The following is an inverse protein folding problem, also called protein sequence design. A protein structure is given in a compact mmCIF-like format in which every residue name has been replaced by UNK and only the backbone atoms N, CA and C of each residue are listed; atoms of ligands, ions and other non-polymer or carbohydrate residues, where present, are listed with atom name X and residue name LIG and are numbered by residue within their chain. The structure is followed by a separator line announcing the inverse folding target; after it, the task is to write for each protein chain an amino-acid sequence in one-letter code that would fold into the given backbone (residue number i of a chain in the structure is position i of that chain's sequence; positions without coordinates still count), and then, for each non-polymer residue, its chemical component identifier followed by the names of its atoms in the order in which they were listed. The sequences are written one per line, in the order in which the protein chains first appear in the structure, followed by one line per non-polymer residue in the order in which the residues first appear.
data_IF_909106196152
#
_entry.id   IF_909106196152
#
_cell.length_a   1.000
_cell.length_b   1.000
_cell.length_c   1.000
_cell.angle_alpha   90.00
_cell.angle_beta   90.00
_cell.angle_gamma   90.00
#
_symmetry.space_group_name_H-M   'P 1'
#
loop_
_entity.id
_entity.type
_entity.pdbx_description
1 polymer ?
#
# COMPACT_ATOMS: atom_id res chain seq x y z
N UNK A 1 -11.31 -40.33 -36.12
CA UNK A 1 -12.21 -40.59 -35.16
C UNK A 1 -12.66 -39.95 -34.04
N UNK A 2 -13.41 -39.28 -33.58
CA UNK A 2 -13.56 -38.70 -31.91
C UNK A 2 -12.88 -37.48 -31.80
N UNK A 3 -13.64 -36.40 -32.34
CA UNK A 3 -13.55 -34.89 -31.39
C UNK A 3 -13.70 -35.41 -30.38
N UNK A 4 -13.16 -35.16 -29.06
CA UNK A 4 -13.28 -34.95 -27.29
C UNK A 4 -13.49 -33.86 -27.54
N UNK A 5 -14.88 -33.63 -26.64
CA UNK A 5 -15.84 -32.12 -26.29
C UNK A 5 -14.98 -31.14 -25.64
N UNK A 6 -14.52 -30.50 -26.18
CA UNK A 6 -14.36 -28.88 -25.37
C UNK A 6 -15.73 -29.07 -24.53
N UNK A 7 -15.56 -29.22 -23.03
CA UNK A 7 -16.38 -28.58 -22.08
C UNK A 7 -16.58 -27.17 -22.06
N UNK A 8 -17.22 -26.66 -22.44
CA UNK A 8 -17.80 -25.22 -21.84
C UNK A 8 -17.66 -25.44 -19.95
N UNK A 9 -17.14 -24.44 -19.82
CA UNK A 9 -17.94 -24.49 -18.06
C UNK A 9 -19.01 -23.55 -18.54
N UNK A 10 -19.79 -24.72 -17.47
CA UNK A 10 -21.34 -24.35 -17.70
C UNK A 10 -21.25 -23.16 -17.04
N UNK A 11 -21.87 -21.99 -17.44
CA UNK A 11 -22.57 -20.45 -16.55
C UNK A 11 -23.46 -20.65 -15.61
N UNK A 12 -23.99 -21.98 -14.94
CA UNK A 12 -24.92 -21.48 -14.09
C UNK A 12 -24.36 -21.92 -12.68
N UNK A 13 -22.97 -21.07 -12.35
CA UNK A 13 -23.10 -21.76 -10.95
C UNK A 13 -21.94 -19.87 -10.48
N UNK A 14 -22.33 -19.27 -10.75
CA UNK A 14 -22.22 -18.11 -10.17
C UNK A 14 -22.38 -18.08 -8.61
N UNK A 15 -22.85 -18.91 -8.11
CA UNK A 15 -22.91 -19.19 -6.53
C UNK A 15 -21.75 -20.24 -6.33
N UNK A 16 -21.57 -21.18 -6.96
CA UNK A 16 -20.57 -22.01 -6.12
C UNK A 16 -18.90 -21.44 -7.05
N UNK A 17 -18.52 -20.82 -7.58
CA UNK A 17 -17.54 -19.97 -8.07
C UNK A 17 -17.04 -19.16 -7.14
N UNK A 18 -17.43 -18.76 -6.16
CA UNK A 18 -16.92 -18.17 -4.93
C UNK A 18 -16.35 -18.96 -3.89
N UNK A 19 -16.90 -20.81 -3.90
CA UNK A 19 -15.90 -21.68 -3.09
C UNK A 19 -14.83 -22.41 -3.79
N UNK A 20 -14.82 -22.03 -5.02
CA UNK A 20 -13.93 -22.98 -5.96
C UNK A 20 -12.74 -22.38 -5.38
N UNK A 21 -11.37 -23.22 -5.23
CA UNK A 21 -9.90 -23.10 -5.09
C UNK A 21 -9.64 -23.34 -6.45
N UNK A 22 -8.90 -22.75 -6.51
CA UNK A 22 -7.25 -22.72 -8.39
C UNK A 22 -6.53 -22.42 -7.85
N UNK A 23 -5.06 -23.08 -8.83
CA UNK A 23 -3.93 -22.25 -8.56
C UNK A 23 -2.94 -21.26 -9.54
N UNK A 24 -2.95 -20.70 -8.39
CA UNK A 24 -2.11 -19.35 -8.76
C UNK A 24 -1.34 -19.30 -9.77
N UNK A 25 -1.76 -18.68 -11.48
CA UNK A 25 -0.13 -19.17 -12.69
C UNK A 25 0.61 -18.01 -12.10
N UNK A 26 1.01 -16.83 -13.08
CA UNK A 26 1.36 -15.44 -13.02
C UNK A 26 0.62 -14.28 -12.38
N UNK A 27 1.77 -13.52 -12.16
CA UNK A 27 0.96 -12.65 -11.23
C UNK A 27 1.29 -11.35 -11.95
N UNK A 28 0.34 -10.78 -12.73
CA UNK A 28 0.82 -9.27 -13.51
C UNK A 28 0.55 -8.09 -12.35
N UNK A 29 1.25 -6.93 -12.40
CA UNK A 29 1.30 -6.23 -11.71
C UNK A 29 1.14 -4.65 -12.28
N UNK A 30 -0.18 -4.00 -12.58
CA UNK A 30 -0.72 -2.61 -13.02
C UNK A 30 -0.61 -1.21 -12.49
N UNK A 31 0.54 -0.66 -11.96
CA UNK A 31 0.81 0.43 -11.55
C UNK A 31 0.30 1.56 -12.02
N UNK A 32 -1.05 2.64 -11.37
CA UNK A 32 -1.48 3.35 -11.84
C UNK A 32 -0.69 4.96 -11.29
N UNK A 33 -0.24 5.84 -11.58
CA UNK A 33 0.04 6.78 -11.01
C UNK A 33 -1.28 7.66 -10.01
N UNK A 34 -0.88 8.31 -9.33
CA UNK A 34 -2.07 9.38 -8.66
C UNK A 34 -3.24 10.26 -9.34
N UNK A 35 -2.75 10.78 -10.33
CA UNK A 35 -3.75 11.07 -11.34
C UNK A 35 -3.49 10.39 -12.60
N UNK A 36 -4.60 10.39 -13.04
CA UNK A 36 -4.83 9.93 -14.70
C UNK A 36 -3.99 10.81 -16.06
N UNK A 37 -3.91 10.12 -16.68
CA UNK A 37 -2.72 10.89 -18.14
C UNK A 37 -4.03 12.05 -18.17
N UNK A 38 -5.04 11.61 -17.98
CA UNK A 38 -5.92 13.23 -18.60
C UNK A 38 -6.01 13.97 -17.62
N UNK A 39 -6.10 14.36 -16.33
CA UNK A 39 -6.07 15.03 -15.43
C UNK A 39 -4.96 15.28 -15.41
N UNK A 40 -3.65 15.06 -15.54
CA UNK A 40 -2.13 15.06 -15.52
C UNK A 40 -1.71 15.74 -17.20
N UNK A 41 -2.82 16.48 -17.58
CA UNK A 41 -2.36 17.28 -18.90
C UNK A 41 -2.87 18.80 -17.90
N UNK A 42 -3.32 18.85 -16.94
CA UNK A 42 -3.49 20.31 -16.20
C UNK A 42 -2.58 20.24 -15.04
N UNK A 43 -1.88 21.66 -15.03
CA UNK A 43 -1.15 21.95 -14.06
C UNK A 43 -2.03 22.01 -12.66
N UNK A 44 -1.88 21.71 -11.54
CA UNK A 44 -0.78 20.94 -11.23
C UNK A 44 -0.05 19.61 -11.23
N UNK A 45 -1.39 19.07 -11.64
CA UNK A 45 -1.39 17.08 -11.84
C UNK A 45 -0.17 16.92 -12.15
N UNK A 46 -0.25 17.21 -13.41
CA UNK A 46 1.13 17.04 -13.91
C UNK A 46 3.00 17.07 -13.85
N UNK A 47 2.70 18.41 -12.83
CA UNK A 47 3.69 18.22 -11.91
C UNK A 47 3.90 17.39 -10.60
N UNK A 48 2.51 17.02 -9.73
CA UNK A 48 2.75 16.24 -8.77
C UNK A 48 2.89 14.95 -9.77
N UNK A 49 2.67 14.12 -10.36
CA UNK A 49 3.03 13.07 -11.24
C UNK A 49 4.67 13.28 -11.37
N UNK A 50 4.86 14.20 -11.91
CA UNK A 50 6.43 14.14 -12.14
C UNK A 50 7.25 14.28 -10.98
N UNK A 51 6.88 14.16 -9.63
CA UNK A 51 7.62 14.60 -8.75
C UNK A 51 7.24 13.08 -7.83
N UNK A 52 6.10 12.51 -7.62
CA UNK A 52 5.70 11.69 -7.20
C UNK A 52 6.03 10.16 -7.88
N UNK A 53 7.18 9.64 -6.73
CA UNK A 53 7.74 8.04 -6.98
C UNK A 53 6.03 6.77 -7.14
N UNK A 54 5.91 5.98 -7.68
CA UNK A 54 4.70 5.02 -8.24
C UNK A 54 5.60 4.20 -6.89
N UNK A 55 4.72 3.52 -5.95
CA UNK A 55 4.72 2.17 -5.29
C UNK A 55 5.47 0.75 -5.97
N UNK A 56 6.68 0.74 -5.59
CA UNK A 56 7.74 -0.11 -6.23
C UNK A 56 7.03 -1.79 -6.36
N UNK A 57 7.13 -2.00 -7.69
CA UNK A 57 6.40 -3.43 -8.47
C UNK A 57 6.58 -4.96 -6.90
N UNK A 58 8.43 -4.50 -6.36
CA UNK A 58 8.44 -5.46 -5.35
C UNK A 58 7.97 -5.07 -3.87
N UNK A 59 7.35 -4.00 -3.72
CA UNK A 59 6.46 -3.87 -2.51
C UNK A 59 5.36 -4.38 -2.96
N UNK A 60 4.68 -4.59 -3.85
CA UNK A 60 3.01 -4.65 -4.05
C UNK A 60 3.14 -5.93 -3.84
N UNK A 61 4.10 -6.91 -4.45
CA UNK A 61 4.44 -8.55 -4.50
C UNK A 61 4.43 -9.02 -3.05
N UNK A 62 5.30 -8.40 -2.22
CA UNK A 62 5.34 -9.01 -1.19
C UNK A 62 4.64 -8.92 -0.02
N UNK A 63 3.19 -7.65 -0.61
CA UNK A 63 2.20 -7.57 0.42
C UNK A 63 1.20 -8.80 0.07
N UNK A 64 1.11 -9.26 -0.97
CA UNK A 64 0.04 -10.43 -1.44
C UNK A 64 0.12 -11.50 -0.40
N UNK A 65 -1.30 -12.10 -0.35
CA UNK A 65 -0.81 -13.06 0.31
C UNK A 65 -1.29 -14.60 -0.08
N UNK A 66 -1.04 -14.68 -1.52
CA UNK A 66 -0.05 -15.78 -2.18
C UNK A 66 0.78 -15.57 -3.11
N UNK A 67 1.01 -16.27 -3.95
CA UNK A 67 2.12 -16.33 -4.40
C UNK A 67 2.15 -16.97 -6.12
N UNK A 68 2.98 -17.22 -6.87
CA UNK A 68 2.43 -18.11 -8.03
C UNK A 68 2.87 -19.81 -7.89
N UNK A 69 2.09 -20.56 -8.12
CA UNK A 69 1.36 -22.18 -7.56
C UNK A 69 1.01 -22.28 -6.04
N UNK A 70 0.43 -21.37 -5.48
CA UNK A 70 -0.35 -21.06 -4.51
C UNK A 70 -1.80 -21.87 -4.75
N UNK A 71 -2.73 -22.58 -4.11
CA UNK A 71 -3.81 -22.85 -4.70
C UNK A 71 -4.69 -22.03 -3.26
N UNK A 72 -5.30 -21.18 -4.00
CA UNK A 72 -6.34 -20.09 -3.36
C UNK A 72 -7.49 -20.04 -3.58
N UNK A 73 -8.73 -19.94 -2.62
CA UNK A 73 -9.94 -19.79 -3.13
C UNK A 73 -10.60 -17.83 -2.96
N UNK A 74 -11.71 -17.52 -3.29
CA UNK A 74 -11.47 -15.74 -3.63
C UNK A 74 -11.89 -14.93 -2.60
N UNK A 75 -12.08 -15.80 -1.54
CA UNK A 75 -11.71 -14.94 0.11
C UNK A 75 -10.54 -14.69 0.14
N UNK A 76 -9.34 -15.42 -0.07
CA UNK A 76 -8.31 -15.08 -0.46
C UNK A 76 -7.52 -13.83 -1.12
N UNK A 77 -8.17 -13.84 -2.39
CA UNK A 77 -8.45 -12.72 -2.94
C UNK A 77 -8.57 -11.70 -2.72
N UNK A 78 -10.21 -11.47 -1.98
CA UNK A 78 -10.56 -10.33 -1.18
C UNK A 78 -9.58 -9.85 0.27
N UNK A 79 -8.95 -10.78 0.77
CA UNK A 79 -8.52 -10.16 1.97
C UNK A 79 -7.02 -10.36 1.90
N UNK A 80 -6.05 -10.10 0.59
CA UNK A 80 -5.41 -9.74 0.04
C UNK A 80 -5.33 -8.31 -0.66
N UNK A 81 -6.61 -8.21 -1.09
CA UNK A 81 -7.12 -6.77 -1.80
C UNK A 81 -7.31 -5.66 -0.82
N UNK A 82 -8.07 -6.55 0.41
CA UNK A 82 -8.33 -5.39 1.45
C UNK A 82 -6.77 -5.26 2.35
N UNK A 83 -5.96 -6.17 2.25
CA UNK A 83 -4.75 -5.86 2.76
C UNK A 83 -4.01 -4.90 2.27
N UNK A 84 -3.90 -4.74 1.07
CA UNK A 84 -2.98 -3.68 -0.24
C UNK A 84 -3.86 -2.35 0.46
N UNK A 85 -5.07 -2.27 0.07
CA UNK A 85 -5.77 -0.84 0.80
C UNK A 85 -5.88 -0.45 1.85
N UNK A 86 -5.30 -0.98 3.00
CA UNK A 86 -4.64 -0.14 4.31
C UNK A 86 -3.63 0.38 4.44
N UNK A 87 -2.70 0.21 3.20
CA UNK A 87 -1.75 1.39 3.05
C UNK A 87 -1.94 2.45 2.58
N UNK A 88 -1.89 3.78 3.32
CA UNK A 88 -1.68 5.15 3.02
C UNK A 88 -1.13 5.73 1.75
N UNK A 89 -0.67 5.28 1.09
CA UNK A 89 -0.04 5.37 0.28
C UNK A 89 -0.53 5.23 -0.83
N UNK A 90 -1.60 4.31 -1.26
CA UNK A 90 -2.39 3.45 -1.64
C UNK A 90 -4.23 4.21 -1.88
N UNK A 91 -4.41 4.44 -2.81
CA UNK A 91 -6.06 5.04 -3.31
C UNK A 91 -6.97 4.05 -3.81
N UNK A 92 -5.96 2.80 -4.29
CA UNK A 92 -7.07 1.96 -5.21
C UNK A 92 -6.05 0.63 -5.07
N UNK A 93 -6.96 -0.11 -4.63
CA UNK A 93 -6.26 -2.40 -4.98
C UNK A 93 -7.70 -2.82 -5.62
N UNK A 94 -6.81 -3.50 -6.72
CA UNK A 94 -8.05 -4.51 -7.15
C UNK A 94 -7.20 -5.59 -7.41
N UNK A 95 -7.84 -7.14 -7.38
CA UNK A 95 -6.87 -8.19 -7.62
C UNK A 95 -8.15 -9.31 -8.72
N UNK A 96 -7.89 -9.35 -10.29
CA UNK A 96 -8.93 -9.93 -10.63
C UNK A 96 -8.20 -11.23 -11.40
N UNK A 97 -8.61 -12.44 -11.68
CA UNK A 97 -8.61 -13.75 -12.80
C UNK A 97 -8.53 -12.83 -13.95
N UNK A 98 -7.27 -12.96 -14.43
CA UNK A 98 -7.63 -12.72 -16.43
C UNK A 98 -8.01 -13.59 -17.20
N UNK A 99 -8.99 -12.78 -17.94
CA UNK A 99 -9.99 -13.46 -18.74
C UNK A 99 -9.42 -14.14 -19.61
N UNK A 100 -7.99 -14.16 -20.12
CA UNK A 100 -7.49 -15.42 -20.85
C UNK A 100 -7.24 -16.53 -20.15
N UNK A 101 -6.94 -16.72 -18.95
CA UNK A 101 -6.68 -17.46 -18.34
C UNK A 101 -7.90 -18.05 -17.99
N UNK A 102 -9.21 -17.75 -17.84
CA UNK A 102 -10.37 -18.41 -17.65
C UNK A 102 -10.83 -19.52 -18.53
N UNK A 103 -10.43 -19.40 -20.20
CA UNK A 103 -10.54 -20.23 -20.87
C UNK A 103 -10.56 -21.63 -20.57
N UNK A 104 -9.67 -22.21 -19.58
CA UNK A 104 -9.29 -23.26 -19.54
C UNK A 104 -9.18 -24.00 -17.80
N UNK A 105 -10.48 -24.67 -17.83
CA UNK A 105 -11.20 -25.19 -16.73
C UNK A 105 -9.57 -25.74 -15.61
N UNK A 106 -8.93 -26.11 -16.17
CA UNK A 106 -8.12 -27.21 -15.31
C UNK A 106 -6.55 -26.24 -15.56
N UNK A 107 -6.09 -25.03 -15.86
CA UNK A 107 -4.93 -24.15 -15.83
C UNK A 107 -4.78 -23.61 -14.41
N UNK A 108 -3.39 -22.94 -14.45
CA UNK A 108 -3.50 -22.24 -13.25
C UNK A 108 -3.78 -21.13 -14.03
N UNK A 109 -4.49 -19.90 -12.99
CA UNK A 109 -5.15 -18.64 -13.59
C UNK A 109 -4.23 -17.32 -13.02
N UNK A 110 -4.08 -16.83 -14.22
CA UNK A 110 -3.09 -15.37 -14.14
C UNK A 110 -4.02 -14.75 -13.66
N UNK A 111 -3.30 -14.22 -12.65
CA UNK A 111 -4.49 -12.73 -12.09
C UNK A 111 -3.46 -11.56 -11.90
N UNK A 112 -4.38 -10.19 -12.48
CA UNK A 112 -3.86 -9.14 -12.46
C UNK A 112 -4.35 -8.16 -11.47
N UNK A 113 -3.25 -7.62 -10.68
CA UNK A 113 -3.27 -6.85 -9.75
C UNK A 113 -3.20 -5.24 -10.06
N UNK A 114 -4.43 -4.63 -9.54
CA UNK A 114 -4.22 -3.15 -10.13
C UNK A 114 -4.22 -2.38 -8.81
N UNK A 115 -3.27 -1.67 -9.02
CA UNK A 115 -3.20 -0.54 -7.70
C UNK A 115 -2.81 1.18 -8.23
N UNK A 116 -3.46 1.73 -7.58
CA UNK A 116 -3.72 3.04 -8.04
C UNK A 116 -2.73 3.91 -6.46
N UNK A 117 -1.62 4.91 -6.66
CA UNK A 117 -0.92 5.28 -5.79
C UNK A 117 -1.76 6.81 -5.44
N UNK A 118 -1.72 7.21 -4.26
CA UNK A 118 -2.52 8.40 -3.76
C UNK A 118 -0.90 9.17 -3.42
N UNK A 119 -1.42 10.39 -3.39
CA UNK A 119 -0.38 11.93 -2.77
C UNK A 119 0.13 11.83 -1.42
N UNK A 120 1.32 11.31 -1.54
CA UNK A 120 1.70 10.77 0.14
C UNK A 120 2.19 11.98 0.67
N UNK A 121 2.78 12.92 0.14
CA UNK A 121 3.17 14.43 0.66
C UNK A 121 2.43 15.01 1.22
N UNK A 122 2.44 14.84 2.59
CA UNK A 122 1.63 15.85 3.22
C UNK A 122 2.19 17.23 4.10
N UNK A 123 2.26 18.19 4.11
CA UNK A 123 2.31 19.53 4.92
C UNK A 123 1.87 19.68 5.95
N UNK A 124 2.13 19.93 6.62
CA UNK A 124 1.50 20.20 8.30
C UNK A 124 1.93 21.71 8.54
N UNK A 125 0.49 22.52 9.06
CA UNK A 125 0.98 23.72 9.44
C UNK A 125 0.27 23.81 10.42
N UNK A 126 0.76 23.94 11.78
CA UNK A 126 -0.33 24.30 12.90
C UNK A 126 0.11 26.10 13.77
N UNK A 127 -0.96 26.60 13.39
CA UNK A 127 -0.96 27.83 14.53
C UNK A 127 -1.68 27.87 15.81
N UNK A 128 -1.33 28.22 17.16
CA UNK A 128 -1.76 27.99 18.10
C UNK A 128 -2.18 29.49 18.80
N UNK A 129 -2.97 30.22 19.49
CA UNK A 129 -2.75 31.67 20.25
C UNK A 129 -3.74 31.30 21.59
N UNK A 130 -2.92 31.63 22.45
CA UNK A 130 -3.78 31.55 23.75
C UNK A 130 -3.26 32.25 24.68
N UNK A 131 -4.04 33.36 25.91
CA UNK A 131 -2.89 33.56 27.16
C UNK A 131 -1.49 34.12 26.57
N UNK A 132 -1.51 35.26 25.59
CA UNK A 132 -0.53 36.02 25.41
C UNK A 132 0.30 35.13 24.63
N UNK A 133 0.42 33.55 24.62
CA UNK A 133 1.21 32.92 23.63
C UNK A 133 1.17 32.58 22.35
N UNK A 134 2.16 32.57 21.55
CA UNK A 134 2.33 31.66 19.90
C UNK A 134 2.53 30.63 20.04
N UNK A 135 2.01 29.53 19.54
CA UNK A 135 2.95 28.46 18.95
C UNK A 135 2.71 28.28 17.58
N UNK A 136 3.69 27.77 16.88
CA UNK A 136 4.47 27.56 15.56
C UNK A 136 4.98 26.29 15.19
N UNK A 137 3.81 25.63 14.28
CA UNK A 137 4.20 24.19 13.83
C UNK A 137 4.00 24.09 12.26
N UNK A 138 5.76 23.94 11.77
CA UNK A 138 5.88 23.15 10.53
C UNK A 138 6.75 22.09 10.44
N UNK A 139 6.15 21.54 9.36
CA UNK A 139 6.59 20.22 9.09
C UNK A 139 6.08 19.55 7.84
N UNK A 140 6.64 18.45 7.23
CA UNK A 140 6.14 17.31 5.91
C UNK A 140 6.01 15.94 6.39
N UNK A 141 5.13 15.59 5.77
CA UNK A 141 5.31 13.83 6.41
C UNK A 141 5.42 13.46 4.76
N UNK A 142 6.49 12.47 4.33
CA UNK A 142 6.09 11.47 2.70
C UNK A 142 5.61 10.58 3.63
N UNK A 143 5.09 9.74 2.95
CA UNK A 143 4.23 8.19 3.19
C UNK A 143 4.75 7.14 2.94
N UNK A 144 5.13 7.76 1.76
CA UNK A 144 5.74 6.71 0.37
C UNK A 144 7.32 6.50 -0.34
N UNK A 145 8.08 7.20 0.71
CA UNK A 145 9.75 7.55 0.30
C UNK A 145 10.17 6.73 -0.60
N UNK A 146 10.26 7.18 -2.07
CA UNK A 146 11.06 6.16 -3.07
C UNK A 146 10.30 5.41 -3.10
N UNK A 147 8.38 5.23 -3.20
CA UNK A 147 7.81 3.80 -3.82
C UNK A 147 8.09 2.84 -2.50
N UNK A 148 8.53 2.79 -1.21
CA UNK A 148 8.84 1.60 -0.85
C UNK A 148 8.05 1.84 0.41
N UNK A 149 6.97 1.86 0.73
CA UNK A 149 6.10 1.86 1.83
C UNK A 149 7.02 2.51 2.96
N UNK A 150 7.99 3.22 3.10
CA UNK A 150 8.37 4.21 4.11
C UNK A 150 7.78 5.54 4.38
N UNK A 151 7.39 5.51 5.47
CA UNK A 151 7.15 7.65 6.34
C UNK A 151 8.09 7.78 6.55
N UNK A 152 8.36 9.32 6.06
CA UNK A 152 9.08 9.91 7.00
C UNK A 152 8.56 11.21 7.18
N UNK A 153 9.13 11.44 8.34
CA UNK A 153 8.10 12.87 8.91
C UNK A 153 9.36 13.66 9.59
N UNK A 154 9.53 15.25 9.36
CA UNK A 154 10.27 16.19 9.51
C UNK A 154 9.10 17.45 10.11
N UNK A 155 10.04 17.83 11.29
CA UNK A 155 8.74 18.77 11.67
C UNK A 155 9.39 19.68 12.24
N UNK A 156 9.29 20.93 12.16
CA UNK A 156 9.70 21.99 13.61
C UNK A 156 8.93 22.75 14.23
N UNK A 157 8.49 22.57 15.69
CA UNK A 157 7.62 23.32 16.77
C UNK A 157 8.63 24.72 17.36
N UNK A 158 7.77 25.65 17.32
CA UNK A 158 8.20 26.81 18.25
C UNK A 158 6.96 27.19 19.24
N UNK A 159 7.58 27.17 20.16
CA UNK A 159 6.74 27.31 21.16
C UNK A 159 7.44 28.88 22.40
N UNK A 160 6.67 29.32 23.06
CA UNK A 160 7.47 30.28 24.19
C UNK A 160 8.56 29.68 25.25
N UNK A 161 7.89 28.08 25.56
CA UNK A 161 8.71 27.57 26.61
C UNK A 161 9.77 26.51 25.97
N UNK A 162 9.52 25.90 24.62
CA UNK A 162 10.18 24.94 23.70
C UNK A 162 10.44 25.06 22.65
N UNK A 163 11.72 25.06 21.89
CA UNK A 163 11.54 24.84 20.04
C UNK A 163 12.21 23.26 20.38
N UNK A 164 11.24 22.90 19.51
CA UNK A 164 11.84 21.05 18.96
C UNK A 164 11.96 21.30 18.22
N UNK A 165 12.85 20.08 17.22
CA UNK A 165 12.96 19.80 16.22
C UNK A 165 12.57 18.18 15.87
N UNK A 166 11.97 17.73 15.29
CA UNK A 166 11.44 16.04 15.42
C UNK A 166 11.39 15.51 14.12
N UNK A 167 12.29 13.98 14.01
CA UNK A 167 12.14 13.39 12.93
C UNK A 167 11.73 12.25 13.12
N UNK A 168 10.98 11.31 12.36
CA UNK A 168 10.35 10.13 12.46
C UNK A 168 10.26 9.58 11.45
N UNK A 169 11.00 8.22 11.08
CA UNK A 169 10.69 7.00 10.06
C UNK A 169 9.97 5.71 10.77
N UNK A 170 8.98 5.48 9.58
CA UNK A 170 8.43 4.33 9.91
C UNK A 170 8.17 3.61 8.83
N UNK A 171 7.48 2.30 9.19
CA UNK A 171 7.58 1.38 7.91
C UNK A 171 6.75 0.14 8.36
N UNK A 172 5.70 0.08 8.13
CA UNK A 172 5.13 -1.38 8.14
C UNK A 172 5.08 -2.42 7.30
N UNK A 173 6.25 -2.97 6.65
CA UNK A 173 6.89 -3.72 6.04
C UNK A 173 8.49 -4.07 5.82
N UNK A 174 9.01 -3.52 7.48
CA UNK A 174 10.57 -3.23 7.72
C UNK A 174 11.02 -4.35 6.76
N UNK A 175 12.16 -4.26 5.92
CA UNK A 175 12.78 -5.53 5.35
C UNK A 175 11.85 -6.45 4.68
N UNK A 176 10.90 -5.91 3.63
CA UNK A 176 10.01 -6.59 3.50
C UNK A 176 9.12 -7.63 4.23
N UNK A 177 9.07 -7.78 5.32
CA UNK A 177 8.74 -8.82 6.14
C UNK A 177 7.26 -8.06 6.86
N UNK A 178 6.81 -8.85 7.67
CA UNK A 178 5.56 -8.47 8.49
C UNK A 178 5.64 -7.32 9.51
N UNK A 179 6.83 -7.23 9.72
CA UNK A 179 7.02 -6.69 11.28
C UNK A 179 6.79 -4.59 10.87
N UNK A 180 6.06 -4.31 11.29
CA UNK A 180 6.10 -2.51 11.79
C UNK A 180 7.21 -2.14 12.45
N UNK A 181 8.03 -1.14 11.89
CA UNK A 181 8.76 -0.41 12.73
C UNK A 181 8.86 1.25 12.70
N UNK A 182 9.24 1.51 14.06
CA UNK A 182 9.01 3.32 14.04
C UNK A 182 10.42 3.93 14.23
N UNK A 183 11.33 4.44 14.38
CA UNK A 183 12.47 5.47 14.76
C UNK A 183 11.46 6.83 15.11
N UNK A 184 11.76 7.16 16.24
CA UNK A 184 11.40 8.69 16.76
C UNK A 184 12.97 9.41 17.15
N UNK A 185 12.97 10.72 16.07
CA UNK A 185 14.13 11.62 17.44
C UNK A 185 13.52 12.80 17.64
N UNK A 186 13.64 13.39 18.19
CA UNK A 186 12.85 14.76 19.19
C UNK A 186 14.52 15.85 20.01
N UNK A 187 14.99 16.81 19.29
CA UNK A 187 15.88 17.76 19.70
C UNK A 187 15.37 18.55 20.00
N UNK A 188 15.36 19.11 21.14
CA UNK A 188 14.80 20.42 22.07
C UNK A 188 15.65 21.28 23.17
N UNK A 189 15.23 22.84 23.34
CA UNK A 189 16.34 23.48 23.82
C UNK A 189 16.43 22.92 25.07
N UNK A 190 15.35 21.72 26.04
CA UNK A 190 16.24 21.13 27.16
C UNK A 190 16.48 19.62 27.06
N UNK A 191 16.41 19.18 25.79
CA UNK A 191 17.09 17.92 25.63
C UNK A 191 16.48 16.95 24.68
N UNK A 192 17.00 16.07 23.82
CA UNK A 192 17.08 14.98 23.16
C UNK A 192 16.36 13.56 23.62
N UNK A 193 15.25 13.11 22.99
CA UNK A 193 14.78 12.17 23.11
C UNK A 193 14.91 11.25 21.96
N UNK A 194 14.76 10.06 21.65
CA UNK A 194 15.48 8.88 20.94
C UNK A 194 14.61 7.81 21.44
N UNK A 195 13.50 7.41 20.36
CA UNK A 195 12.44 6.66 20.66
C UNK A 195 12.55 5.74 19.13
N UNK A 196 12.46 3.85 19.49
CA UNK A 196 12.63 3.17 18.66
C UNK A 196 11.07 1.96 19.51
N UNK A 197 10.20 1.98 18.35
CA UNK A 197 9.34 1.00 18.53
C UNK A 197 9.47 0.06 17.57
N UNK A 198 9.30 -1.41 18.11
CA UNK A 198 9.33 -2.63 17.11
C UNK A 198 7.95 -3.33 17.51
N UNK A 199 7.20 -3.20 16.37
CA UNK A 199 5.40 -4.08 16.73
C UNK A 199 6.30 -5.82 15.55
N UNK A 200 5.76 -6.32 16.09
CA UNK A 200 5.40 -8.58 15.20
C UNK A 200 4.57 -7.89 15.52
N UNK A 201 3.46 -8.32 14.04
CA UNK A 201 1.81 -8.51 14.26
C UNK A 201 1.95 -10.11 14.67
N UNK A 202 0.73 -9.97 15.55
CA UNK A 202 0.52 -11.78 16.27
C UNK A 202 0.45 -12.81 15.29
N UNK A 203 1.55 -13.93 14.84
CA UNK A 203 1.41 -15.30 13.93
C UNK A 203 -0.26 -15.53 14.25
N UNK A 204 -0.77 -15.41 13.25
CA UNK A 204 -2.63 -16.16 13.27
C UNK A 204 -1.91 -17.23 13.63
N UNK A 205 -2.39 -17.95 14.40
CA UNK A 205 -2.72 -19.26 14.82
C UNK A 205 -3.92 -19.70 14.10
N UNK A 206 -3.15 -20.68 12.65
CA UNK A 206 -3.62 -21.16 11.95
C UNK A 206 -4.31 -22.28 13.31
N UNK A 207 -5.74 -22.00 13.21
CA UNK A 207 -6.42 -23.65 13.76
C UNK A 207 -7.36 -24.12 12.68
#
# INVERSE_FOLDING_TARGET
ISAAQLGACDDETSLQADRESFEVGSVNIRRLNVFSEEQAVSWPYGLANKVHVITSDTLIRRQLLFQPGDVIDHHRLLESERWLRRNEYLSSASIRVDEDSKAVCSQPRDLIVTTQDQWSLTPHLSLASGGGDTRLGLGVTEKNLLGQGVAVRVRRVENIDRDSNQFGVSSRHLFGSRYTGRLWWSDSDDGETLSLIHISEPTRLDG
#
